data_IF_898046240818
#
_entry.id   IF_898046240818
#
_cell.length_a   1.000
_cell.length_b   1.000
_cell.length_c   1.000
_cell.angle_alpha   90.00
_cell.angle_beta   90.00
_cell.angle_gamma   90.00
#
_symmetry.space_group_name_H-M   'P 1'
#
loop_
_entity.id
_entity.type
_entity.pdbx_description
1 polymer ?
#
# COMPACT_ATOMS: atom_id res chain seq x y z
N UNK A 1 -6.82 -0.11 7.15
CA UNK A 1 -5.95 -1.42 6.43
C UNK A 1 -4.89 -0.96 5.56
N UNK A 2 -3.76 -1.50 5.14
CA UNK A 2 -2.93 -2.15 6.02
C UNK A 2 -1.75 -1.71 7.49
N UNK A 3 -2.45 -0.63 7.71
CA UNK A 3 -1.31 0.11 8.49
C UNK A 3 -1.89 -0.18 10.23
N UNK A 4 -0.97 -0.92 11.32
CA UNK A 4 -0.58 -1.24 12.77
C UNK A 4 -1.16 -0.23 13.48
N UNK A 5 -2.16 -0.26 14.18
CA UNK A 5 -2.19 0.60 15.38
C UNK A 5 -1.87 -0.39 16.95
N UNK A 6 -0.88 0.42 17.50
CA UNK A 6 -0.77 0.25 18.81
C UNK A 6 -1.94 0.04 20.03
N UNK A 7 -2.30 -0.86 20.83
CA UNK A 7 -3.61 -1.28 21.26
C UNK A 7 -4.06 -0.17 22.27
N UNK A 8 -3.01 0.34 23.00
CA UNK A 8 -3.76 1.76 24.09
C UNK A 8 -4.18 2.70 23.12
N UNK A 9 -3.55 3.06 22.16
CA UNK A 9 -4.12 4.11 21.04
C UNK A 9 -5.71 3.72 20.30
N UNK A 10 -5.34 2.72 19.99
CA UNK A 10 -6.79 1.77 19.28
C UNK A 10 -7.96 2.01 20.31
N UNK A 11 -7.59 1.54 21.74
CA UNK A 11 -8.84 1.98 22.69
C UNK A 11 -8.94 3.27 22.64
N UNK A 12 -7.98 4.46 22.91
CA UNK A 12 -8.37 5.77 23.22
C UNK A 12 -9.26 5.92 21.85
N UNK A 13 -8.87 6.01 20.75
CA UNK A 13 -9.96 6.42 19.83
C UNK A 13 -11.02 5.68 19.40
N UNK A 14 -11.15 4.75 19.49
CA UNK A 14 -12.75 3.88 20.16
C UNK A 14 -13.38 4.37 21.20
N UNK A 15 -13.09 4.80 22.54
CA UNK A 15 -13.74 5.88 23.30
C UNK A 15 -13.93 7.32 22.78
N UNK A 16 -13.02 8.12 22.12
CA UNK A 16 -13.08 9.07 21.75
C UNK A 16 -14.45 9.02 20.85
N UNK A 17 -14.76 8.16 19.42
CA UNK A 17 -15.18 8.15 18.97
C UNK A 17 -16.58 7.98 19.21
N UNK A 18 -16.66 6.93 20.09
CA UNK A 18 -17.88 6.46 21.24
C UNK A 18 -18.32 7.85 21.65
N UNK A 19 -17.73 8.19 22.86
CA UNK A 19 -17.90 9.56 23.40
C UNK A 19 -18.34 10.43 22.92
N UNK A 20 -17.93 11.04 21.95
CA UNK A 20 -18.10 12.19 20.70
C UNK A 20 -17.23 13.24 21.88
N UNK A 21 -15.89 13.00 22.25
CA UNK A 21 -15.20 13.38 23.28
C UNK A 21 -13.89 13.23 23.86
N UNK A 22 -12.73 14.22 23.66
CA UNK A 22 -11.29 13.62 24.31
C UNK A 22 -11.37 12.66 25.63
N UNK A 23 -10.82 11.59 24.94
CA UNK A 23 -10.58 10.50 25.70
C UNK A 23 -9.39 10.06 26.12
N UNK A 24 -8.62 10.33 27.24
CA UNK A 24 -7.44 9.36 27.70
C UNK A 24 -7.41 8.20 28.41
N UNK A 25 -6.29 7.72 28.26
CA UNK A 25 -5.85 5.76 28.49
C UNK A 25 -4.95 6.56 29.63
N UNK A 26 -4.54 5.64 30.80
CA UNK A 26 -3.35 4.73 30.96
C UNK A 26 -2.46 4.39 30.40
N UNK A 27 -1.07 4.73 30.49
CA UNK A 27 -0.43 3.59 29.68
C UNK A 27 0.25 2.46 30.51
N UNK A 28 0.03 2.82 32.11
CA UNK A 28 0.34 1.55 33.48
C UNK A 28 -0.57 0.88 33.49
N UNK A 29 -2.25 1.51 33.55
CA UNK A 29 -3.15 0.48 34.21
C UNK A 29 -3.93 0.75 32.89
N UNK A 30 -5.05 -0.34 32.85
CA UNK A 30 -5.66 -0.98 31.61
C UNK A 30 -6.95 -0.74 32.96
N UNK A 31 -8.20 0.08 32.33
CA UNK A 31 -9.12 0.41 32.90
C UNK A 31 -10.64 -0.91 32.57
N UNK A 32 -11.38 -1.54 33.20
CA UNK A 32 -12.24 -2.94 33.29
C UNK A 32 -12.75 -2.48 31.71
N UNK A 33 -12.81 -1.64 31.40
CA UNK A 33 -13.21 -1.65 29.39
C UNK A 33 -12.49 -1.45 28.92
N UNK A 34 -10.86 -1.26 28.75
CA UNK A 34 -9.74 -1.57 28.29
C UNK A 34 -9.72 -3.11 28.29
N UNK A 35 -9.46 -3.28 29.10
CA UNK A 35 -9.35 -4.91 29.52
C UNK A 35 -10.30 -5.79 28.66
N UNK A 36 -11.93 -5.59 28.89
CA UNK A 36 -12.78 -6.23 27.39
C UNK A 36 -12.94 -6.22 26.76
N UNK A 37 -12.13 -5.47 25.98
CA UNK A 37 -11.58 -4.64 24.79
C UNK A 37 -10.37 -5.43 24.36
N UNK A 38 -9.11 -5.90 24.90
CA UNK A 38 -8.52 -6.98 25.19
C UNK A 38 -8.65 -8.24 24.83
N UNK A 39 -9.54 -8.86 25.69
CA UNK A 39 -10.49 -9.90 25.68
C UNK A 39 -11.00 -10.12 24.30
N UNK A 40 -11.96 -9.18 23.63
CA UNK A 40 -12.53 -9.40 22.33
C UNK A 40 -11.59 -9.51 21.53
N UNK A 41 -10.54 -8.74 21.58
CA UNK A 41 -9.49 -8.31 20.02
C UNK A 41 -8.91 -9.97 20.42
N UNK A 42 -8.25 -10.63 21.51
CA UNK A 42 -7.97 -12.00 21.27
C UNK A 42 -8.93 -12.70 21.20
N UNK A 43 -10.14 -12.58 20.97
CA UNK A 43 -10.88 -14.34 20.63
C UNK A 43 -11.33 -13.51 18.92
N UNK A 44 -11.36 -12.64 18.44
CA UNK A 44 -10.96 -11.78 16.98
C UNK A 44 -9.80 -12.51 16.26
N UNK A 45 -8.55 -12.42 17.04
CA UNK A 45 -7.24 -12.89 16.60
C UNK A 45 -7.80 -14.26 16.61
N UNK A 46 -8.16 -15.33 17.39
CA UNK A 46 -8.63 -16.68 17.10
C UNK A 46 -9.37 -16.88 16.16
N UNK A 47 -9.98 -15.96 15.46
CA UNK A 47 -11.21 -16.20 14.35
C UNK A 47 -10.55 -15.72 13.33
N UNK A 48 -9.14 -15.05 13.49
CA UNK A 48 -8.51 -14.48 12.15
C UNK A 48 -9.45 -13.02 11.49
N UNK A 49 -9.71 -12.31 12.60
CA UNK A 49 -10.62 -11.13 12.26
C UNK A 49 -9.32 -9.72 12.47
N UNK A 50 -8.98 -10.24 12.95
CA UNK A 50 -7.62 -9.25 13.29
C UNK A 50 -6.40 -10.05 13.28
N UNK A 51 -5.31 -9.37 12.93
CA UNK A 51 -3.35 -9.72 12.85
C UNK A 51 -3.00 -8.95 14.36
N UNK A 52 -2.22 -10.02 14.68
CA UNK A 52 -1.59 -9.23 16.14
C UNK A 52 -0.23 -9.31 15.61
N UNK A 53 0.50 -8.22 15.95
CA UNK A 53 1.89 -7.76 15.54
C UNK A 53 3.07 -7.11 16.61
N UNK A 54 3.78 -7.47 16.75
CA UNK A 54 4.86 -7.16 17.82
C UNK A 54 5.87 -6.42 17.65
N UNK A 55 6.22 -6.42 16.30
CA UNK A 55 6.71 -5.29 15.08
C UNK A 55 5.85 -4.45 14.55
N UNK A 56 5.99 -3.56 14.38
CA UNK A 56 5.35 -2.44 13.23
C UNK A 56 6.15 -2.87 11.92
N UNK A 57 5.23 -3.32 10.96
CA UNK A 57 5.89 -3.21 9.47
C UNK A 57 6.32 -2.00 9.06
N UNK A 58 7.41 -1.78 8.33
CA UNK A 58 8.01 -1.27 7.64
C UNK A 58 7.25 -0.92 5.85
N UNK A 59 6.01 0.27 6.20
CA UNK A 59 5.71 0.25 4.97
C UNK A 59 4.88 1.89 5.10
N UNK A 60 4.64 2.55 4.34
CA UNK A 60 3.69 3.65 4.04
C UNK A 60 2.76 3.25 3.27
N UNK A 61 1.40 4.50 3.95
CA UNK A 61 0.31 4.72 3.11
C UNK A 61 0.07 6.07 2.55
N UNK A 62 0.05 6.97 2.87
CA UNK A 62 0.81 8.00 2.01
C UNK A 62 1.52 7.92 1.24
N UNK A 63 1.72 8.53 -0.36
CA UNK A 63 2.17 8.23 -0.96
C UNK A 63 3.14 9.93 -1.10
N UNK A 64 4.25 9.77 -1.31
CA UNK A 64 5.19 10.73 -1.05
C UNK A 64 5.33 11.38 -2.66
N UNK A 65 6.15 12.07 -2.72
CA UNK A 65 6.29 13.06 -4.28
C UNK A 65 7.05 12.09 -4.95
N UNK A 66 8.18 11.28 -4.24
CA UNK A 66 8.97 10.50 -4.95
C UNK A 66 9.06 8.80 -4.03
N UNK A 67 7.94 8.19 -4.44
CA UNK A 67 7.45 6.76 -4.09
C UNK A 67 8.43 5.85 -3.70
N UNK A 68 8.78 5.15 -3.10
CA UNK A 68 9.67 4.40 -3.25
C UNK A 68 9.39 2.61 -2.56
N UNK A 69 9.97 1.56 -2.99
CA UNK A 69 9.24 -0.12 -2.58
C UNK A 69 10.64 -0.49 -2.25
N UNK A 70 10.20 -1.59 -1.64
CA UNK A 70 11.48 -1.98 -1.15
C UNK A 70 12.33 -2.48 -1.99
N UNK A 71 14.04 -2.96 -2.12
CA UNK A 71 14.39 -3.14 -2.77
C UNK A 71 14.24 -4.96 -3.56
N UNK A 72 13.48 -5.55 -2.31
CA UNK A 72 13.33 -7.30 -2.80
C UNK A 72 12.26 -6.93 -3.14
N UNK A 73 11.06 -6.52 -3.54
CA UNK A 73 9.71 -6.52 -3.94
C UNK A 73 9.73 -5.88 -5.19
N UNK A 74 10.97 -4.86 -5.56
CA UNK A 74 11.58 -4.51 -7.10
C UNK A 74 12.18 -5.49 -8.26
N UNK A 75 13.15 -6.27 -7.07
CA UNK A 75 13.57 -7.20 -7.69
C UNK A 75 13.17 -8.53 -8.02
N UNK A 76 11.82 -8.75 -7.49
CA UNK A 76 10.76 -9.99 -7.65
C UNK A 76 10.30 -9.23 -8.83
N UNK A 77 9.94 -8.03 -8.95
CA UNK A 77 8.81 -7.27 -10.14
C UNK A 77 9.91 -7.70 -11.36
N UNK A 78 11.03 -7.17 -11.59
CA UNK A 78 12.34 -7.61 -12.47
C UNK A 78 12.49 -8.99 -13.13
N UNK A 79 12.45 -9.65 -11.99
CA UNK A 79 12.34 -11.41 -12.22
C UNK A 79 11.15 -11.98 -12.30
N UNK A 80 10.33 -11.03 -12.58
CA UNK A 80 8.53 -11.63 -12.69
C UNK A 80 8.35 -13.27 -12.05
N UNK A 81 8.85 -12.52 -10.88
CA UNK A 81 8.21 -13.90 -9.49
C UNK A 81 7.36 -12.97 -8.75
N UNK A 82 6.35 -14.09 -8.28
CA UNK A 82 5.54 -13.68 -7.14
C UNK A 82 6.24 -12.59 -5.90
N UNK A 83 5.65 -11.57 -5.57
CA UNK A 83 5.58 -10.27 -5.12
C UNK A 83 5.35 -10.51 -3.42
N UNK A 84 6.56 -10.31 -2.65
CA UNK A 84 6.53 -10.57 -1.33
C UNK A 84 6.09 -8.84 -0.56
N UNK A 85 4.76 -8.79 0.26
CA UNK A 85 4.63 -7.52 0.84
C UNK A 85 5.27 -7.03 2.03
N UNK A 86 5.60 -6.27 2.40
CA UNK A 86 6.23 -5.86 4.08
C UNK A 86 5.14 -6.68 4.73
N UNK A 87 3.97 -7.17 5.08
CA UNK A 87 3.61 -8.29 5.88
C UNK A 87 3.62 -9.39 5.84
N UNK A 88 4.72 -10.07 4.52
CA UNK A 88 4.78 -10.76 4.30
C UNK A 88 3.74 -12.22 3.94
N UNK A 89 2.86 -11.44 3.02
CA UNK A 89 1.65 -11.80 2.03
C UNK A 89 2.30 -12.10 0.56
N UNK A 90 1.76 -12.37 -0.09
CA UNK A 90 1.82 -12.05 -1.76
C UNK A 90 0.73 -11.11 -2.14
N UNK A 91 1.14 -10.08 -3.26
CA UNK A 91 0.65 -8.99 -3.56
C UNK A 91 0.25 -9.53 -5.31
N UNK A 92 -1.05 -9.69 -5.37
CA UNK A 92 -1.37 -9.76 -6.59
C UNK A 92 -0.98 -8.62 -7.67
N UNK A 93 -0.24 -8.26 -8.46
CA UNK A 93 -0.65 -7.37 -9.02
C UNK A 93 -0.42 -7.66 -10.67
N UNK A 94 -1.00 -6.51 -11.13
CA UNK A 94 -1.01 -6.36 -12.75
C UNK A 94 -0.01 -6.07 -13.68
N UNK A 95 0.38 -6.35 -14.63
CA UNK A 95 1.53 -5.79 -15.29
C UNK A 95 1.92 -4.16 -15.66
N UNK A 96 0.89 -3.50 -15.09
CA UNK A 96 1.31 -2.01 -15.16
C UNK A 96 1.43 -2.08 -13.82
N UNK A 97 0.92 -2.25 -12.94
CA UNK A 97 1.54 -1.96 -11.45
C UNK A 97 2.93 -2.82 -11.27
N UNK A 98 3.07 -4.01 -11.74
CA UNK A 98 4.51 -4.44 -12.13
C UNK A 98 5.77 -3.62 -12.63
N UNK A 99 5.54 -2.76 -13.68
CA UNK A 99 6.05 -2.46 -14.21
C UNK A 99 6.49 -1.05 -13.35
N UNK A 100 5.41 -0.13 -13.09
CA UNK A 100 5.55 0.60 -11.95
C UNK A 100 6.09 0.45 -10.51
N UNK A 101 6.07 -0.95 -10.21
CA UNK A 101 6.46 -0.92 -9.11
C UNK A 101 8.61 -1.21 -9.35
N UNK A 102 9.08 -1.87 -10.42
CA UNK A 102 10.37 -1.40 -10.68
C UNK A 102 10.92 -0.46 -10.66
N UNK A 103 9.88 0.72 -10.89
CA UNK A 103 10.71 1.84 -10.58
C UNK A 103 10.74 2.79 -9.63
N UNK A 104 10.23 2.44 -8.62
CA UNK A 104 9.85 3.15 -7.39
C UNK A 104 11.02 2.93 -6.56
N UNK A 105 12.51 3.60 -6.92
CA UNK A 105 13.84 3.39 -6.11
C UNK A 105 13.60 4.80 -5.12
N UNK A 106 12.73 5.29 -5.27
CA UNK A 106 12.30 7.14 -4.43
C UNK A 106 13.29 8.05 -4.92
N UNK A 107 13.46 7.80 -6.33
CA UNK A 107 14.52 8.91 -6.95
C UNK A 107 13.38 9.63 -7.97
N UNK A 108 12.74 9.14 -8.12
CA UNK A 108 11.69 9.71 -9.39
C UNK A 108 10.11 10.25 -8.59
N UNK A 109 9.95 11.08 -8.97
CA UNK A 109 9.18 12.44 -9.09
C UNK A 109 7.73 11.50 -9.98
N UNK A 110 6.53 11.95 -9.35
CA UNK A 110 5.01 11.63 -10.49
C UNK A 110 5.52 12.00 -12.13
N UNK A 111 6.04 12.93 -12.34
CA UNK A 111 6.61 13.13 -13.81
C UNK A 111 7.46 12.42 -14.62
N UNK A 112 8.87 11.72 -13.95
CA UNK A 112 9.68 11.00 -14.29
C UNK A 112 8.73 9.93 -14.58
N UNK A 113 8.45 9.59 -13.60
CA UNK A 113 7.59 8.18 -13.37
C UNK A 113 6.58 8.00 -14.98
N UNK A 114 5.64 9.23 -15.15
CA UNK A 114 5.19 9.59 -16.22
C UNK A 114 5.26 9.38 -17.27
N UNK A 115 7.23 9.79 -18.04
CA UNK A 115 7.90 9.91 -18.93
C UNK A 115 8.36 8.38 -19.10
N UNK A 116 8.58 7.70 -17.96
CA UNK A 116 9.69 6.51 -18.29
C UNK A 116 8.66 5.09 -18.63
N UNK A 117 7.31 5.25 -17.74
CA UNK A 117 5.86 4.39 -18.39
C UNK A 117 5.88 4.97 -19.97
N UNK A 118 5.56 6.15 -20.21
CA UNK A 118 5.45 6.59 -21.81
C UNK A 118 6.61 5.97 -22.58
N UNK A 119 7.32 6.14 -22.21
CA UNK A 119 8.97 6.08 -22.96
C UNK A 119 8.86 4.02 -23.09
N UNK A 120 8.58 3.03 -21.92
CA UNK A 120 8.10 2.16 -21.80
C UNK A 120 6.85 1.67 -23.19
N UNK A 121 6.10 2.13 -23.38
CA UNK A 121 4.96 2.01 -23.81
C UNK A 121 5.42 2.47 -25.45
N UNK A 122 5.94 3.19 -25.85
CA UNK A 122 6.56 3.58 -26.98
C UNK A 122 7.96 2.93 -27.52
N UNK A 123 8.69 2.51 -26.71
CA UNK A 123 9.95 1.41 -27.32
C UNK A 123 9.06 -0.19 -27.35
N UNK A 124 7.70 -0.77 -26.78
CA UNK A 124 6.91 -1.75 -27.05
C UNK A 124 7.51 -2.57 -25.48
N UNK A 125 8.25 -1.71 -24.91
CA UNK A 125 8.33 -2.87 -23.71
C UNK A 125 7.23 -3.64 -22.56
N UNK A 126 5.86 -2.35 -22.46
CA UNK A 126 4.76 -2.68 -22.40
C UNK A 126 4.05 -2.18 -23.24
N UNK A 127 2.64 -2.93 -23.08
CA UNK A 127 1.29 -2.95 -24.55
C UNK A 127 0.42 -2.32 -23.59
N UNK A 128 -0.34 -1.14 -24.41
CA UNK A 128 -1.59 -0.80 -23.43
C UNK A 128 -2.39 -0.67 -24.87
N UNK A 129 -3.69 -1.35 -24.41
CA UNK A 129 -4.46 -1.50 -25.01
C UNK A 129 -6.14 -1.12 -24.28
N UNK A 130 -6.99 0.00 -25.04
CA UNK A 130 -8.31 0.52 -24.44
C UNK A 130 -9.26 -0.06 -25.89
N UNK A 131 -10.41 -0.93 -25.06
CA UNK A 131 -11.25 -0.64 -26.03
C UNK A 131 -10.83 -2.06 -27.05
N UNK A 132 -10.01 -3.01 -26.92
CA UNK A 132 -8.94 -4.01 -27.79
C UNK A 132 -8.50 -3.70 -28.69
N UNK A 133 -8.21 -2.25 -28.92
CA UNK A 133 -7.35 -1.94 -29.53
C UNK A 133 -6.35 -1.45 -29.16
N UNK A 134 -4.79 -1.60 -29.54
CA UNK A 134 -3.49 -1.21 -29.16
C UNK A 134 -3.21 0.40 -29.18
N UNK A 135 -2.73 1.22 -28.19
CA UNK A 135 -2.78 2.61 -28.20
C UNK A 135 -1.76 2.76 -28.52
N UNK A 136 -1.28 3.99 -29.80
CA UNK A 136 -0.21 4.13 -30.15
C UNK A 136 -0.03 5.53 -30.69
N UNK A 137 -0.70 6.39 -29.81
CA UNK A 137 -1.32 7.71 -29.96
C UNK A 137 -0.13 8.01 -28.74
N UNK A 138 1.22 9.28 -28.88
CA UNK A 138 1.83 9.36 -27.84
C UNK A 138 0.99 10.02 -27.06
N UNK A 139 0.01 10.80 -27.37
CA UNK A 139 -0.62 11.61 -26.53
C UNK A 139 -1.75 11.23 -25.92
N UNK A 140 -2.33 10.24 -26.03
CA UNK A 140 -3.03 8.98 -25.74
C UNK A 140 -2.75 8.64 -24.85
N UNK A 141 -1.54 7.79 -25.13
CA UNK A 141 -0.84 6.77 -23.98
C UNK A 141 -0.45 7.55 -22.73
N UNK A 142 -0.12 8.86 -22.79
CA UNK A 142 0.59 9.89 -21.71
C UNK A 142 -0.73 9.77 -20.59
N UNK A 143 -2.16 10.23 -21.29
CA UNK A 143 -3.15 10.56 -20.50
C UNK A 143 -3.27 9.34 -20.31
N UNK A 144 -3.64 8.18 -20.67
CA UNK A 144 -4.33 7.17 -20.17
C UNK A 144 -3.03 6.56 -19.02
N UNK A 145 -1.49 6.60 -18.75
CA UNK A 145 -1.24 6.33 -18.03
C UNK A 145 -0.89 7.26 -16.94
N UNK A 146 -1.17 8.67 -16.92
CA UNK A 146 -1.87 9.71 -16.10
C UNK A 146 -3.06 9.31 -15.17
N UNK A 147 -3.82 8.60 -16.47
CA UNK A 147 -5.04 8.41 -15.76
C UNK A 147 -4.86 7.17 -14.03
N UNK A 148 -3.72 6.31 -14.97
CA UNK A 148 -3.82 5.19 -14.08
C UNK A 148 -2.39 5.14 -13.11
N UNK A 149 -2.02 6.31 -12.75
CA UNK A 149 -0.69 5.74 -12.31
C UNK A 149 -1.41 6.59 -10.67
N UNK A 150 -1.97 7.00 -10.41
CA UNK A 150 -2.52 7.30 -8.93
C UNK A 150 -3.18 6.41 -8.61
N UNK A 151 -4.62 5.57 -9.45
CA UNK A 151 -4.99 4.04 -8.91
C UNK A 151 -3.78 3.25 -8.45
N UNK A 152 -3.34 3.23 -9.39
CA UNK A 152 -1.52 2.16 -9.14
C UNK A 152 -0.74 2.32 -8.05
N UNK A 153 -0.21 3.52 -8.25
CA UNK A 153 0.50 3.72 -6.68
C UNK A 153 -0.69 3.72 -4.92
N UNK A 154 -1.49 3.99 -5.45
CA UNK A 154 -2.50 3.29 -4.14
C UNK A 154 -2.84 1.62 -3.86
N UNK A 155 -2.94 1.28 -4.66
CA UNK A 155 -3.31 0.19 -4.78
C UNK A 155 -1.50 -0.77 -4.38
N UNK A 156 -0.82 -0.33 -5.10
CA UNK A 156 0.59 -0.81 -4.03
C UNK A 156 1.22 0.03 -2.44
N UNK A 157 0.23 1.15 -2.09
CA UNK A 157 0.12 1.42 -0.79
C UNK A 157 -0.67 0.31 -0.28
N UNK A 158 -1.69 0.32 -0.43
CA UNK A 158 -2.42 -0.76 0.01
C UNK A 158 -2.34 -2.48 0.11
N UNK A 159 -1.44 -2.92 -0.18
CA UNK A 159 -0.61 -4.11 -0.88
C UNK A 159 0.47 -4.16 0.13
N UNK A 160 0.91 -2.94 0.58
CA UNK A 160 1.90 -2.35 2.03
C UNK A 160 3.08 -2.41 1.12
N UNK A 161 3.51 -2.46 -0.35
CA UNK A 161 4.80 -2.48 -1.23
C UNK A 161 5.41 -1.13 -0.74
N UNK A 162 5.03 -0.17 -0.48
CA UNK A 162 5.49 1.31 -0.56
C UNK A 162 6.20 1.13 0.74
N UNK A 163 7.20 2.18 0.35
CA UNK A 163 8.10 2.31 2.35
C UNK A 163 8.41 3.58 2.35
#
# INVERSE_FOLDING_TARGET
>A
WPASLPFLELAAIARSRVGNRMSAVQTDAMSPATLHLAETMLRCYGTSQVDLRTLRPRFTLPIGESPAASPLARAQAEARLPITDRLHGSAPLDDFQRQLLILLNGTRGRPDLLEALTHQVQSGDLLLHQDGNRVQDAAAIRELIEHWLTPALESLARNALLV
#
